data_IF_381890293691
#
_entry.id   IF_381890293691
#
_cell.length_a   1.000
_cell.length_b   1.000
_cell.length_c   1.000
_cell.angle_alpha   90.00
_cell.angle_beta   90.00
_cell.angle_gamma   90.00
#
_symmetry.space_group_name_H-M   'P 1'
#
loop_
_entity.id
_entity.type
_entity.pdbx_description
1 polymer ?
#
# COMPACT_ATOMS: atom_id res chain seq x y z
N UNK A 1 15.79 -24.96 14.13
CA UNK A 1 16.11 -23.88 15.04
C UNK A 1 15.30 -22.98 14.90
N UNK A 2 14.66 -22.41 13.65
CA UNK A 2 13.58 -21.61 14.32
C UNK A 2 11.99 -22.40 14.05
N UNK A 3 11.66 -23.61 14.23
CA UNK A 3 10.30 -24.35 14.07
C UNK A 3 9.93 -24.37 15.45
N UNK A 4 10.86 -24.30 16.14
CA UNK A 4 9.92 -24.05 17.68
C UNK A 4 10.02 -22.67 17.87
N UNK A 5 10.32 -21.84 17.68
CA UNK A 5 9.92 -20.07 17.92
C UNK A 5 8.62 -20.17 17.15
N UNK A 6 8.92 -20.74 15.59
CA UNK A 6 6.90 -20.80 14.88
C UNK A 6 5.83 -21.30 16.20
N UNK A 7 6.58 -22.45 16.50
CA UNK A 7 5.04 -23.02 17.55
C UNK A 7 4.71 -22.36 18.41
N UNK A 8 5.95 -21.75 19.61
CA UNK A 8 5.99 -21.27 20.81
C UNK A 8 4.69 -19.76 20.06
N UNK A 9 5.25 -19.04 18.96
CA UNK A 9 4.50 -17.55 18.14
C UNK A 9 3.18 -18.07 17.86
N UNK A 10 2.88 -19.56 17.37
CA UNK A 10 1.36 -19.93 17.43
C UNK A 10 0.72 -20.00 18.30
N UNK A 11 1.02 -20.57 19.44
CA UNK A 11 0.78 -20.67 20.67
C UNK A 11 0.10 -19.64 21.71
N UNK A 12 0.57 -18.30 21.33
CA UNK A 12 1.10 -17.23 21.64
C UNK A 12 -0.52 -16.57 20.99
N UNK A 13 0.04 -16.44 19.60
CA UNK A 13 -1.22 -16.14 18.74
C UNK A 13 -2.45 -16.45 19.47
N UNK A 14 -2.78 -17.96 19.77
CA UNK A 14 -4.03 -18.86 20.07
C UNK A 14 -4.34 -18.54 21.22
N UNK A 15 -3.55 -18.03 22.26
CA UNK A 15 -4.19 -17.32 24.04
C UNK A 15 -4.43 -16.32 23.39
N UNK A 16 -3.95 -15.34 22.86
CA UNK A 16 -4.48 -14.20 22.75
C UNK A 16 -5.77 -13.86 22.09
N UNK A 17 -5.68 -14.92 21.17
CA UNK A 17 -7.56 -15.40 20.29
C UNK A 17 -8.14 -15.31 21.31
N UNK A 18 -8.10 -16.42 22.13
CA UNK A 18 -8.97 -16.26 23.61
C UNK A 18 -9.51 -15.51 24.64
N UNK A 19 -8.69 -14.75 24.26
CA UNK A 19 -9.38 -13.41 25.40
C UNK A 19 -9.90 -12.84 24.65
N UNK A 20 -11.45 -12.56 25.34
CA UNK A 20 -12.97 -12.06 25.01
C UNK A 20 -12.51 -10.20 24.77
N UNK A 21 -13.12 -10.47 23.55
CA UNK A 21 -12.90 -8.69 23.20
C UNK A 21 -12.80 -7.59 24.40
N UNK A 22 -13.88 -7.84 25.05
CA UNK A 22 -14.04 -6.88 26.22
C UNK A 22 -12.92 -6.40 27.14
N UNK A 23 -12.08 -7.61 27.08
CA UNK A 23 -10.67 -7.80 28.66
C UNK A 23 -9.51 -7.68 27.30
N UNK A 24 -9.54 -7.15 26.17
CA UNK A 24 -8.15 -7.05 25.28
C UNK A 24 -7.81 -5.66 25.11
N UNK A 25 -6.64 -5.67 26.51
CA UNK A 25 -6.16 -4.18 25.79
C UNK A 25 -5.21 -4.08 24.58
N UNK A 26 -4.87 -2.79 24.54
CA UNK A 26 -3.91 -2.16 23.25
C UNK A 26 -3.05 -3.21 22.72
N UNK A 27 -2.22 -2.95 23.90
CA UNK A 27 -0.94 -3.89 23.60
C UNK A 27 -0.88 -5.43 22.68
N UNK A 28 -2.02 -6.23 23.64
CA UNK A 28 -2.68 -7.88 23.51
C UNK A 28 -3.06 -7.46 21.91
N UNK A 29 -3.55 -6.65 21.14
CA UNK A 29 -4.28 -6.13 19.82
C UNK A 29 -3.04 -5.94 19.14
N UNK A 30 -1.85 -5.14 19.76
CA UNK A 30 -0.67 -4.85 18.72
C UNK A 30 0.01 -6.40 18.47
N UNK A 31 0.20 -6.68 19.75
CA UNK A 31 0.97 -8.20 20.03
C UNK A 31 0.39 -9.17 18.99
N UNK A 32 -1.08 -9.45 19.09
CA UNK A 32 -1.91 -10.60 18.08
C UNK A 32 -1.44 -10.00 16.73
N UNK A 33 -1.64 -8.49 16.39
CA UNK A 33 -1.42 -8.38 15.10
C UNK A 33 -0.43 -8.39 14.66
N UNK A 34 0.68 -8.10 15.42
CA UNK A 34 2.34 -8.26 14.87
C UNK A 34 2.38 -10.36 15.06
N UNK A 35 2.06 -10.80 15.25
CA UNK A 35 2.24 -12.31 15.80
C UNK A 35 1.47 -12.92 14.28
N UNK A 36 0.29 -12.83 14.00
CA UNK A 36 -0.74 -12.94 13.12
C UNK A 36 0.19 -12.59 11.82
N UNK A 37 0.72 -11.38 11.61
CA UNK A 37 1.24 -11.00 10.04
C UNK A 37 3.08 -11.67 10.09
N UNK A 38 3.61 -11.63 11.15
CA UNK A 38 5.07 -12.55 11.36
C UNK A 38 4.43 -13.88 10.95
N UNK A 39 3.58 -14.77 11.52
CA UNK A 39 3.42 -16.06 11.25
C UNK A 39 2.55 -16.23 9.49
N UNK A 40 2.42 -15.36 9.01
CA UNK A 40 1.56 -15.46 8.06
C UNK A 40 3.06 -15.25 6.85
N UNK A 41 3.76 -14.74 7.28
CA UNK A 41 5.00 -14.11 6.01
C UNK A 41 6.06 -15.46 5.88
N UNK A 42 5.87 -16.37 7.18
CA UNK A 42 6.56 -17.19 6.87
C UNK A 42 6.67 -18.66 7.14
N UNK A 43 5.12 -18.68 6.64
CA UNK A 43 4.29 -19.83 6.74
C UNK A 43 4.89 -20.90 5.50
N UNK A 44 5.06 -20.12 4.39
CA UNK A 44 5.92 -20.61 3.17
C UNK A 44 7.05 -21.55 3.51
N UNK A 45 8.09 -20.94 4.59
CA UNK A 45 9.59 -21.12 4.89
C UNK A 45 9.42 -22.39 6.09
N UNK A 46 8.67 -22.85 6.25
CA UNK A 46 8.44 -23.95 7.35
C UNK A 46 8.34 -25.26 6.41
N UNK A 47 9.91 -26.39 6.50
CA UNK A 47 9.80 -27.41 6.26
C UNK A 47 8.94 -28.09 6.78
N UNK A 48 8.91 -28.55 8.34
CA UNK A 48 8.19 -29.60 9.10
C UNK A 48 6.80 -28.95 8.63
N UNK A 49 5.78 -30.29 7.79
CA UNK A 49 4.40 -30.25 7.62
C UNK A 49 3.40 -30.11 8.87
N UNK A 50 4.15 -31.34 9.91
CA UNK A 50 3.20 -31.23 11.13
C UNK A 50 2.90 -29.57 11.78
N UNK A 51 4.41 -28.75 11.93
CA UNK A 51 5.16 -27.52 12.79
C UNK A 51 3.90 -26.91 11.83
N UNK A 52 3.89 -26.72 10.34
CA UNK A 52 3.69 -25.40 9.51
C UNK A 52 1.37 -25.44 9.61
N UNK A 53 1.28 -26.75 9.41
CA UNK A 53 -0.27 -27.21 9.52
C UNK A 53 -0.53 -26.68 11.25
N UNK A 54 0.35 -26.89 11.91
CA UNK A 54 -0.52 -26.11 13.07
C UNK A 54 -0.12 -23.99 13.08
N UNK A 55 1.05 -23.70 12.52
CA UNK A 55 1.22 -22.26 12.78
C UNK A 55 -0.22 -22.34 11.50
N UNK A 56 -0.90 -23.00 10.53
CA UNK A 56 -1.57 -22.52 9.44
C UNK A 56 -3.00 -22.04 10.57
N UNK A 57 -3.36 -23.31 10.98
CA UNK A 57 -4.60 -23.33 11.85
C UNK A 57 -4.92 -21.81 12.54
N UNK A 58 -3.78 -21.97 13.43
CA UNK A 58 -3.27 -20.56 14.03
C UNK A 58 -3.69 -19.11 13.56
N UNK A 59 -3.08 -18.92 12.17
CA UNK A 59 -3.50 -17.90 11.32
C UNK A 59 -4.71 -18.20 10.59
N UNK A 60 -5.21 -19.18 10.47
CA UNK A 60 -6.91 -19.13 9.88
C UNK A 60 -7.68 -18.93 10.55
N UNK A 61 -7.20 -19.05 11.83
CA UNK A 61 -8.36 -18.78 13.09
C UNK A 61 -8.48 -17.31 13.73
N UNK A 62 -7.31 -16.54 13.24
CA UNK A 62 -6.66 -15.50 13.61
C UNK A 62 -7.69 -14.73 12.68
N UNK A 63 -7.63 -15.34 11.13
CA UNK A 63 -8.21 -14.68 9.98
C UNK A 63 -9.40 -14.84 10.15
N UNK A 64 -10.33 -16.05 10.69
CA UNK A 64 -11.92 -15.72 11.20
C UNK A 64 -12.38 -14.58 11.74
N UNK A 65 -11.59 -14.99 12.88
CA UNK A 65 -11.74 -13.66 13.81
C UNK A 65 -11.60 -12.33 13.38
N UNK A 66 -10.32 -11.71 12.38
CA UNK A 66 -11.01 -10.56 11.89
C UNK A 66 -11.82 -10.49 10.75
N UNK A 67 -12.34 -11.08 10.33
CA UNK A 67 -13.30 -10.73 9.43
C UNK A 67 -14.66 -11.04 9.87
N UNK A 68 -14.69 -11.35 11.43
CA UNK A 68 -16.10 -10.94 12.35
C UNK A 68 -16.16 -9.99 13.24
N UNK A 69 -14.81 -8.74 12.72
CA UNK A 69 -14.73 -7.51 13.55
C UNK A 69 -15.54 -6.22 12.56
N UNK A 70 -16.38 -5.71 13.18
CA UNK A 70 -16.80 -4.85 12.13
C UNK A 70 -16.49 -4.04 11.49
N UNK A 71 -15.29 -4.03 10.70
CA UNK A 71 -14.91 -2.17 9.97
C UNK A 71 -15.71 -1.28 9.58
N UNK A 72 -15.64 -0.11 10.41
CA UNK A 72 -16.35 1.11 10.46
C UNK A 72 -15.38 1.86 9.10
N UNK A 73 -16.20 1.87 8.07
CA UNK A 73 -15.60 2.86 6.73
C UNK A 73 -14.61 3.61 7.00
N UNK A 74 -15.14 4.51 8.17
CA UNK A 74 -14.24 5.89 8.58
C UNK A 74 -12.82 5.74 9.32
N UNK A 75 -13.29 4.14 10.11
CA UNK A 75 -11.73 3.73 10.63
C UNK A 75 -10.92 3.26 9.66
N UNK A 76 -11.45 2.70 8.71
CA UNK A 76 -10.68 2.14 7.68
C UNK A 76 -10.12 3.47 6.22
N UNK A 77 -10.51 4.57 6.36
CA UNK A 77 -10.52 5.35 5.93
C UNK A 77 -9.02 6.25 6.46
N UNK A 78 -9.70 6.65 7.70
CA UNK A 78 -8.60 7.23 8.39
C UNK A 78 -7.25 6.64 8.70
N UNK A 79 -7.38 5.49 8.67
CA UNK A 79 -6.36 3.94 8.89
C UNK A 79 -5.36 4.36 6.96
N UNK A 80 -6.16 4.39 6.29
CA UNK A 80 -5.41 4.01 5.24
C UNK A 80 -5.07 5.96 4.45
N UNK A 81 -5.55 6.94 4.78
CA UNK A 81 -5.07 7.96 4.03
C UNK A 81 -4.35 8.35 5.37
N UNK A 82 -4.30 8.53 6.55
CA UNK A 82 -3.78 9.44 7.39
C UNK A 82 -2.56 8.59 8.52
N UNK A 83 -3.05 7.60 9.00
CA UNK A 83 -2.00 6.00 10.01
C UNK A 83 -1.39 5.64 8.58
N UNK A 84 -1.39 4.87 7.46
CA UNK A 84 -0.73 4.27 6.87
C UNK A 84 0.38 4.53 5.88
N UNK A 85 0.07 5.85 5.74
CA UNK A 85 1.25 6.97 4.56
C UNK A 85 2.46 7.44 5.79
N UNK A 86 2.22 8.01 7.09
CA UNK A 86 2.72 8.29 8.10
C UNK A 86 3.89 7.38 8.52
N UNK A 87 3.18 6.08 8.71
CA UNK A 87 4.26 4.92 8.86
C UNK A 87 4.91 4.05 7.95
N UNK A 88 3.94 4.55 6.49
CA UNK A 88 4.99 4.12 5.78
C UNK A 88 6.47 5.20 5.09
N UNK A 89 6.33 6.72 5.30
CA UNK A 89 6.98 7.74 5.41
C UNK A 89 8.25 7.35 6.62
N UNK A 90 8.00 6.46 7.59
CA UNK A 90 9.41 6.48 8.55
C UNK A 90 10.19 5.80 7.77
N UNK A 91 10.46 4.85 6.99
CA UNK A 91 11.30 4.54 5.79
C UNK A 91 12.36 5.29 5.69
N UNK A 92 13.48 5.34 5.67
CA UNK A 92 14.47 5.89 4.66
C UNK A 92 14.22 5.86 3.06
N UNK A 93 14.21 4.33 3.14
CA UNK A 93 14.19 4.39 1.82
C UNK A 93 12.71 4.45 0.98
N UNK A 94 12.15 4.13 1.68
CA UNK A 94 10.39 5.14 1.61
C UNK A 94 10.32 6.59 1.19
N UNK A 95 11.34 7.30 2.20
CA UNK A 95 11.53 8.57 1.94
C UNK A 95 12.57 9.21 0.61
N UNK A 96 13.80 8.49 0.36
CA UNK A 96 14.07 8.01 -0.43
C UNK A 96 13.72 8.58 -1.70
N UNK A 97 13.09 7.58 -1.87
CA UNK A 97 12.15 6.89 -3.29
C UNK A 97 11.07 8.36 -3.58
N UNK A 98 10.51 8.48 -2.60
CA UNK A 98 9.08 9.72 -3.12
C UNK A 98 10.31 10.46 -3.39
N UNK A 99 11.30 11.05 -2.42
CA UNK A 99 12.06 12.60 -3.21
C UNK A 99 12.98 12.14 -4.14
N UNK A 100 13.15 11.03 -4.80
CA UNK A 100 13.77 10.93 -6.40
C UNK A 100 12.36 11.04 -7.17
N UNK A 101 11.59 10.67 -7.10
CA UNK A 101 10.42 10.84 -7.83
C UNK A 101 10.00 11.82 -7.97
N UNK A 102 9.39 12.57 -6.96
CA UNK A 102 9.18 14.09 -6.84
C UNK A 102 9.91 15.21 -7.73
N UNK A 103 10.99 14.83 -7.20
CA UNK A 103 12.07 15.72 -7.64
C UNK A 103 12.40 15.67 -9.52
N UNK A 104 12.42 14.20 -9.76
CA UNK A 104 12.29 14.34 -11.04
C UNK A 104 10.89 15.38 -11.92
N UNK A 105 9.56 14.59 -11.15
CA UNK A 105 8.63 15.22 -11.61
C UNK A 105 8.20 16.50 -11.76
N UNK A 106 8.96 17.06 -10.89
CA UNK A 106 8.67 19.08 -11.02
C UNK A 106 9.96 18.96 -11.66
N UNK A 107 11.16 18.45 -12.02
CA UNK A 107 12.16 19.55 -13.00
C UNK A 107 11.43 19.26 -14.24
N UNK A 108 10.85 18.01 -14.59
CA UNK A 108 10.19 17.99 -15.65
C UNK A 108 9.13 18.32 -16.24
N UNK A 109 7.94 18.52 -14.92
CA UNK A 109 7.01 19.97 -14.83
C UNK A 109 7.58 21.16 -15.56
N UNK A 110 8.67 21.57 -14.31
CA UNK A 110 9.22 22.67 -14.92
C UNK A 110 10.17 22.96 -16.07
N UNK A 111 10.44 22.50 -16.62
CA UNK A 111 11.53 21.74 -18.08
C UNK A 111 10.28 22.12 -18.68
N UNK A 112 8.67 21.25 -18.97
CA UNK A 112 7.82 21.34 -19.98
C UNK A 112 7.54 22.80 -19.69
N UNK A 113 6.97 23.22 -18.75
CA UNK A 113 6.66 24.86 -18.20
C UNK A 113 7.72 25.80 -19.00
N UNK A 114 8.95 25.85 -18.94
CA UNK A 114 9.34 27.01 -19.14
C UNK A 114 10.41 27.10 -20.51
N UNK A 115 10.29 25.63 -21.22
CA UNK A 115 10.67 25.00 -22.32
C UNK A 115 9.52 24.44 -23.37
N UNK A 116 9.43 24.65 -24.47
CA UNK A 116 8.85 24.35 -25.65
C UNK A 116 9.66 22.96 -26.04
N UNK A 117 11.32 23.35 -26.35
CA UNK A 117 11.56 22.28 -27.17
C UNK A 117 12.08 21.32 -26.24
N UNK A 118 12.07 21.65 -24.88
CA UNK A 118 11.83 20.76 -23.64
C UNK A 118 10.53 19.34 -23.81
N UNK A 119 9.71 20.80 -23.92
CA UNK A 119 8.37 19.80 -23.67
C UNK A 119 8.37 18.45 -25.24
N UNK A 120 8.87 19.01 -26.54
CA UNK A 120 8.78 18.76 -27.93
C UNK A 120 9.96 17.65 -27.76
N UNK A 121 10.89 17.42 -27.20
CA UNK A 121 11.96 16.37 -26.88
C UNK A 121 11.26 15.22 -25.82
N UNK A 122 10.87 15.50 -25.34
CA UNK A 122 9.79 14.35 -24.05
C UNK A 122 8.77 13.71 -24.74
N UNK A 123 7.84 14.53 -25.05
CA UNK A 123 6.68 14.04 -25.38
C UNK A 123 6.26 14.27 -26.98
N UNK A 124 7.24 14.42 -27.64
CA UNK A 124 6.95 14.38 -29.20
C UNK A 124 6.35 15.40 -29.62
N UNK A 125 6.51 16.22 -30.95
CA UNK A 125 5.90 17.27 -31.65
C UNK A 125 4.20 16.89 -31.35
N UNK A 126 3.66 15.79 -32.18
CA UNK A 126 2.73 15.43 -32.45
C UNK A 126 1.65 15.45 -31.21
N UNK A 127 2.47 14.54 -30.15
CA UNK A 127 1.63 14.68 -29.20
C UNK A 127 1.46 15.87 -28.03
N UNK A 128 2.56 16.90 -28.64
CA UNK A 128 2.39 18.31 -27.79
C UNK A 128 1.36 18.80 -28.23
N UNK A 129 1.70 18.64 -29.66
CA UNK A 129 0.61 19.56 -30.38
C UNK A 129 -1.27 19.35 -30.03
N UNK A 130 -1.25 17.86 -30.11
CA UNK A 130 -2.76 17.43 -30.05
C UNK A 130 -2.62 17.28 -28.32
N UNK A 131 -2.32 17.88 -27.21
CA UNK A 131 -2.42 18.64 -25.89
C UNK A 131 -3.00 19.69 -25.91
N UNK A 132 -1.93 20.54 -26.77
CA UNK A 132 -2.74 22.10 -27.21
C UNK A 132 -3.58 22.34 -27.78
N UNK A 133 -4.05 21.30 -28.61
CA UNK A 133 -5.44 21.34 -29.49
C UNK A 133 -6.53 21.08 -27.93
N UNK A 134 -6.23 19.65 -27.44
CA UNK A 134 -7.30 19.85 -26.48
C UNK A 134 -7.28 20.61 -25.45
N UNK A 135 -6.45 21.31 -24.97
CA UNK A 135 -6.69 22.79 -23.95
C UNK A 135 -6.75 23.98 -24.30
N UNK A 136 -6.97 24.15 -25.97
CA UNK A 136 -7.01 25.32 -26.85
C UNK A 136 -8.90 25.86 -26.18
N UNK A 137 -9.74 24.97 -26.56
CA UNK A 137 -10.96 24.95 -26.00
C UNK A 137 -11.29 26.48 -24.94
N UNK A 138 -11.87 27.62 -25.83
CA UNK A 138 -12.09 28.74 -24.76
C UNK A 138 -13.61 28.63 -23.63
N UNK A 139 -14.87 27.01 -24.36
CA UNK A 139 -14.68 26.70 -22.89
C UNK A 139 -14.15 26.08 -21.92
N UNK A 140 -14.39 26.75 -20.86
CA UNK A 140 -13.99 26.43 -19.54
C UNK A 140 -15.07 25.21 -18.95
N UNK A 141 -15.22 24.34 -20.03
CA UNK A 141 -15.79 23.11 -19.51
C UNK A 141 -15.20 22.10 -18.61
N UNK A 142 -14.51 22.62 -17.95
CA UNK A 142 -13.82 21.55 -16.65
C UNK A 142 -14.47 20.79 -15.83
N UNK A 143 -15.38 19.57 -16.35
CA UNK A 143 -15.97 18.75 -15.86
C UNK A 143 -15.21 17.50 -14.59
N UNK A 144 -15.67 17.81 -13.82
CA UNK A 144 -15.10 17.02 -12.58
C UNK A 144 -14.74 15.66 -13.09
N UNK A 145 -15.45 15.19 -14.09
CA UNK A 145 -14.72 13.44 -14.45
C UNK A 145 -14.00 13.87 -15.55
N UNK A 146 -13.64 14.37 -16.43
CA UNK A 146 -12.38 15.00 -16.95
C UNK A 146 -11.38 15.19 -15.99
N UNK A 147 -11.27 15.91 -14.86
CA UNK A 147 -10.46 15.77 -13.82
C UNK A 147 -10.10 14.86 -13.03
N UNK A 148 -11.46 13.99 -12.95
CA UNK A 148 -11.17 12.45 -12.57
C UNK A 148 -10.72 11.63 -13.35
N UNK A 149 -10.64 11.81 -14.71
CA UNK A 149 -10.21 10.78 -15.75
C UNK A 149 -8.53 11.28 -15.96
N UNK A 150 -8.27 12.00 -16.11
CA UNK A 150 -7.01 12.60 -16.23
C UNK A 150 -6.03 12.63 -14.69
N UNK A 151 -6.54 13.51 -14.12
CA UNK A 151 -5.58 13.31 -12.22
C UNK A 151 -6.09 12.41 -11.91
N UNK A 152 -7.09 11.40 -12.27
CA UNK A 152 -7.68 10.19 -11.04
C UNK A 152 -6.83 8.97 -12.21
N UNK A 153 -6.58 9.19 -13.84
CA UNK A 153 -5.73 8.38 -14.22
C UNK A 153 -4.59 8.03 -13.24
N UNK A 154 -4.16 9.53 -13.36
CA UNK A 154 -2.63 9.82 -12.68
C UNK A 154 -2.40 8.78 -11.34
N UNK A 155 -3.48 9.54 -10.53
CA UNK A 155 -3.81 9.00 -8.73
C UNK A 155 -3.70 7.51 -9.04
N UNK A 156 -4.82 6.81 -9.88
CA UNK A 156 -4.88 5.44 -9.64
C UNK A 156 -3.58 5.11 -10.91
N UNK A 157 -3.07 5.12 -11.72
CA UNK A 157 -1.98 4.44 -12.21
C UNK A 157 -0.66 4.42 -11.29
N UNK A 158 -0.40 5.42 -10.58
CA UNK A 158 0.88 5.70 -9.49
C UNK A 158 0.35 5.12 -8.48
N UNK A 159 -0.96 4.75 -7.79
CA UNK A 159 -1.55 3.81 -6.67
C UNK A 159 -1.56 2.56 -7.32
N UNK A 160 -1.93 2.52 -7.69
CA UNK A 160 -1.96 0.88 -8.76
C UNK A 160 -0.38 0.66 -8.86
N UNK A 161 0.61 1.49 -9.74
CA UNK A 161 1.80 1.14 -9.77
C UNK A 161 2.48 0.92 -8.59
N UNK A 162 2.40 1.65 -7.38
CA UNK A 162 2.59 1.48 -6.50
C UNK A 162 2.26 0.20 -5.12
N UNK A 163 0.82 0.21 -5.36
CA UNK A 163 0.02 -1.58 -4.56
C UNK A 163 0.76 -2.11 -5.49
N UNK A 164 0.82 -2.12 -6.82
CA UNK A 164 1.47 -3.93 -7.77
C UNK A 164 2.86 -3.66 -7.23
N UNK A 165 3.72 -2.61 -7.19
CA UNK A 165 5.15 -2.85 -6.61
C UNK A 165 5.46 -2.69 -5.33
N UNK A 166 4.39 -2.39 -4.31
CA UNK A 166 4.85 -2.82 -3.07
C UNK A 166 3.59 -3.81 -2.45
N UNK A 167 3.15 -4.43 -3.33
CA UNK A 167 2.07 -5.21 -2.49
C UNK A 167 2.20 -6.57 -3.82
N UNK A 168 2.89 -6.77 -4.77
CA UNK A 168 3.21 -7.98 -5.40
C UNK A 168 4.79 -7.88 -5.41
N UNK A 169 5.30 -6.89 -4.39
CA UNK A 169 6.82 -7.02 -3.93
C UNK A 169 7.75 -8.19 -5.01
N UNK A 170 8.43 -7.28 -6.00
CA UNK A 170 9.64 -8.18 -6.71
C UNK A 170 9.30 -9.48 -7.07
N UNK A 171 7.99 -9.23 -7.98
CA UNK A 171 7.77 -10.90 -8.89
C UNK A 171 8.10 -10.20 -10.75
N UNK A 172 9.76 -9.71 -10.57
CA UNK A 172 10.31 -10.25 -11.70
C UNK A 172 11.37 -10.20 -10.84
#
# INVERSE_FOLDING_TARGET
MNDKKYLEQSNRLRSLLRIPNRKRNQSAILEMASLYRNLSAVLLEIKSQSIRSEVESSVIDAHRYLNTVPLSGKKVFHYLFQVLPVAAFRSSYVRFCTVLFYSVFFASLAGGYLSKDYAVAVLGEATLEQYTDMHKSDDRNFNVDMAFTGSGYYIVNNVTLDLITYGTGILV
#
